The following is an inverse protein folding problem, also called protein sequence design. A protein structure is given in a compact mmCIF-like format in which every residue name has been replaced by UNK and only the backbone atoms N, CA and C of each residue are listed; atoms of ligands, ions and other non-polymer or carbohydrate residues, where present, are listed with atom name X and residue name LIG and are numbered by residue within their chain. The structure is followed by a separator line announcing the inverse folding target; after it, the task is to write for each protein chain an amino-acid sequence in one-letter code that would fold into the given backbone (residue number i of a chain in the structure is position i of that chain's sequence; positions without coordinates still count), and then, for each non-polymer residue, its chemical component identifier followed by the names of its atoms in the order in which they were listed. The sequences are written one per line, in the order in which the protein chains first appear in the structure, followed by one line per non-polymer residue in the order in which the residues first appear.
data_IF_682546771728
#
_entry.id   IF_682546771728
#
_cell.length_a   1.000
_cell.length_b   1.000
_cell.length_c   1.000
_cell.angle_alpha   90.00
_cell.angle_beta   90.00
_cell.angle_gamma   90.00
#
_symmetry.space_group_name_H-M   'P 1'
#
loop_
_entity.id
_entity.type
_entity.pdbx_description
1 polymer ?
#
# COMPACT_ATOMS: atom_id res chain seq x y z
N UNK A 1 -4.96 4.89 4.08
CA UNK A 1 -5.41 3.53 4.14
C UNK A 1 -4.57 2.96 5.16
N UNK A 2 -5.10 2.49 6.22
CA UNK A 2 -4.47 1.68 7.57
C UNK A 2 -4.04 0.29 7.38
N UNK A 3 -2.93 -0.11 7.79
CA UNK A 3 -2.40 -1.33 7.63
C UNK A 3 -1.52 -1.92 8.77
N UNK A 4 -2.26 -3.22 9.09
CA UNK A 4 -1.22 -3.74 10.43
C UNK A 4 -0.11 -4.85 10.10
N UNK A 5 1.05 -4.65 10.09
CA UNK A 5 2.17 -5.55 9.96
C UNK A 5 3.10 -6.22 11.25
N UNK A 6 2.59 -7.65 10.93
CA UNK A 6 2.98 -8.18 12.52
C UNK A 6 4.25 -9.22 11.82
N UNK A 7 5.48 -8.45 12.43
CA UNK A 7 6.48 -9.63 12.43
C UNK A 7 6.60 -11.03 13.40
N UNK A 8 6.01 -12.15 12.74
CA UNK A 8 6.74 -13.46 13.09
C UNK A 8 7.74 -14.27 13.39
N UNK A 9 9.09 -13.58 12.70
CA UNK A 9 10.18 -13.69 12.74
C UNK A 9 10.90 -13.80 13.97
N UNK A 10 12.15 -13.89 13.89
CA UNK A 10 13.04 -14.42 15.41
C UNK A 10 13.75 -12.85 15.53
N UNK A 11 13.98 -12.15 14.48
CA UNK A 11 14.92 -11.03 14.56
C UNK A 11 13.96 -9.54 13.92
N UNK A 12 14.38 -8.35 14.77
CA UNK A 12 13.64 -6.98 14.14
C UNK A 12 13.37 -7.15 12.93
N UNK A 13 12.67 -6.80 12.36
CA UNK A 13 12.57 -5.95 11.19
C UNK A 13 13.29 -4.50 11.02
N UNK A 14 14.15 -3.77 11.15
CA UNK A 14 14.62 -2.83 11.08
C UNK A 14 14.81 -1.77 9.49
N UNK A 15 14.11 -2.21 8.24
CA UNK A 15 13.88 -1.44 7.57
C UNK A 15 13.22 -2.22 6.12
N UNK A 16 12.07 -1.59 5.49
CA UNK A 16 11.17 -2.15 4.70
C UNK A 16 10.45 -1.09 4.03
N UNK A 17 9.63 -1.40 3.17
CA UNK A 17 8.90 -0.81 2.05
C UNK A 17 7.22 -1.32 1.49
N UNK A 18 6.85 -0.77 2.12
CA UNK A 18 5.39 -0.57 1.64
C UNK A 18 4.42 -0.19 -0.36
N UNK A 19 4.17 -1.08 -0.55
CA UNK A 19 3.52 -0.76 -2.12
C UNK A 19 2.31 -0.62 -1.95
N UNK A 20 1.68 0.18 -2.90
CA UNK A 20 0.03 0.27 -2.87
C UNK A 20 -0.47 -0.10 -4.17
N UNK A 21 -1.10 -0.82 -4.65
CA UNK A 21 -1.51 -0.66 -6.53
C UNK A 21 -2.68 -0.36 -6.26
N UNK A 22 -3.18 1.09 -6.87
CA UNK A 22 -4.02 1.85 -7.27
C UNK A 22 -4.54 1.74 -8.62
N UNK A 23 -5.92 0.92 -8.89
CA UNK A 23 -6.11 0.72 -10.08
C UNK A 23 -7.23 1.98 -10.44
N UNK A 24 -7.12 2.19 -11.57
CA UNK A 24 -8.29 3.52 -12.47
C UNK A 24 -9.40 2.68 -12.77
N UNK A 25 -10.35 2.89 -12.85
CA UNK A 25 -11.31 1.83 -13.31
C UNK A 25 -12.53 2.67 -13.71
N UNK A 26 -12.87 2.29 -15.24
CA UNK A 26 -13.77 2.67 -16.26
C UNK A 26 -15.10 2.40 -15.82
N UNK A 27 -15.89 3.09 -16.34
CA UNK A 27 -17.61 2.70 -15.95
C UNK A 27 -18.02 1.37 -16.04
N UNK A 28 -17.16 0.48 -16.08
CA UNK A 28 -17.57 -1.28 -16.65
C UNK A 28 -16.61 -1.85 -15.72
N UNK A 29 -16.03 -1.48 -14.48
CA UNK A 29 -15.21 -2.06 -13.81
C UNK A 29 -13.74 -2.15 -14.52
N UNK A 30 -13.29 -2.20 -15.51
CA UNK A 30 -12.29 -2.30 -16.50
C UNK A 30 -11.17 -1.46 -16.35
N UNK A 31 -10.13 -2.28 -16.16
CA UNK A 31 -8.66 -1.54 -15.52
C UNK A 31 -8.22 -0.99 -16.55
N UNK A 32 -7.37 0.47 -17.03
CA UNK A 32 -7.37 1.14 -17.79
C UNK A 32 -6.12 1.46 -17.09
N UNK A 33 -5.51 1.15 -15.82
CA UNK A 33 -4.34 2.04 -15.22
C UNK A 33 -4.13 1.59 -13.64
N UNK A 34 -3.11 1.19 -13.65
CA UNK A 34 -2.17 0.51 -12.23
C UNK A 34 -1.39 1.76 -11.80
N UNK A 35 -1.61 2.79 -10.60
CA UNK A 35 -0.87 3.63 -9.94
C UNK A 35 0.32 3.09 -8.88
N UNK A 36 1.40 2.67 -8.43
CA UNK A 36 2.06 2.12 -7.77
C UNK A 36 2.46 3.36 -6.46
N UNK A 37 2.18 3.05 -5.71
CA UNK A 37 2.42 4.10 -4.85
C UNK A 37 3.09 3.44 -3.34
N UNK A 38 4.51 3.91 -3.24
CA UNK A 38 5.69 3.03 -2.50
C UNK A 38 6.43 4.21 -1.21
N UNK A 39 5.85 3.68 -0.16
CA UNK A 39 6.27 4.21 1.50
C UNK A 39 6.75 3.24 2.49
N UNK A 40 7.54 3.89 3.10
CA UNK A 40 8.62 2.92 4.53
C UNK A 40 7.72 2.25 5.25
N UNK A 41 7.79 1.25 5.60
CA UNK A 41 7.48 0.78 6.89
C UNK A 41 7.65 1.28 8.08
N UNK A 42 6.57 1.60 9.28
CA UNK A 42 6.87 1.93 10.49
C UNK A 42 7.53 0.80 11.27
N UNK A 43 8.68 1.13 10.64
CA UNK A 43 10.18 0.36 11.02
C UNK A 43 11.02 0.99 12.60
N UNK A 44 11.69 0.10 13.33
CA UNK A 44 11.75 -1.41 13.61
C UNK A 44 10.33 -1.92 14.03
N UNK A 45 10.18 -3.20 13.47
CA UNK A 45 9.11 -4.26 14.19
C UNK A 45 9.37 -4.93 15.08
N UNK A 46 9.60 -5.27 16.38
CA UNK A 46 10.61 -6.43 17.00
C UNK A 46 9.82 -7.81 16.68
N UNK A 47 10.41 -8.57 16.83
CA UNK A 47 10.29 -9.95 16.54
C UNK A 47 8.98 -10.25 18.04
N UNK A 48 7.81 -11.01 16.73
CA UNK A 48 6.76 -11.46 17.46
C UNK A 48 5.69 -10.24 17.45
N UNK A 49 6.08 -9.09 17.13
CA UNK A 49 5.09 -7.59 17.08
C UNK A 49 4.20 -7.41 15.89
N UNK A 50 3.77 -6.84 16.45
CA UNK A 50 2.73 -6.36 15.14
C UNK A 50 2.87 -4.43 15.41
N UNK A 51 3.00 -3.81 14.32
CA UNK A 51 2.56 -2.58 14.19
C UNK A 51 1.49 -1.53 13.09
N UNK A 52 0.46 -0.91 13.81
CA UNK A 52 -0.35 -0.64 13.15
C UNK A 52 0.14 0.88 12.32
N UNK A 53 0.00 1.03 10.90
CA UNK A 53 0.35 2.58 10.64
C UNK A 53 -0.34 2.87 9.12
N UNK A 54 -0.88 4.07 9.10
CA UNK A 54 -2.12 4.89 8.50
C UNK A 54 -0.91 5.30 7.59
N UNK A 55 -1.03 5.15 6.10
CA UNK A 55 -0.45 5.90 5.08
C UNK A 55 -1.52 6.62 3.76
N UNK A 56 -0.94 7.61 3.19
CA UNK A 56 -1.93 8.49 2.49
C UNK A 56 -1.64 8.08 1.59
N UNK A 57 -2.39 7.87 0.47
CA UNK A 57 -1.85 7.02 -0.68
C UNK A 57 -2.78 8.22 -1.67
N UNK A 58 -2.19 8.77 -2.51
CA UNK A 58 -2.54 9.74 -3.56
C UNK A 58 -2.75 9.43 -4.78
N UNK A 59 -3.54 9.51 -5.82
CA UNK A 59 -3.51 9.65 -7.15
C UNK A 59 -3.67 11.04 -7.76
N UNK A 60 -3.25 11.45 -8.82
CA UNK A 60 -3.26 12.47 -9.24
C UNK A 60 -4.26 12.89 -9.92
N UNK A 61 -5.46 13.92 -9.92
CA UNK A 61 -6.49 13.63 -10.25
C UNK A 61 -6.67 13.38 -11.90
N UNK A 62 -5.88 13.69 -12.62
CA UNK A 62 -5.85 14.18 -14.34
C UNK A 62 -5.25 12.73 -14.57
N UNK A 63 -5.26 11.54 -13.29
CA UNK A 63 -4.92 10.10 -13.94
C UNK A 63 -6.15 9.35 -13.62
N UNK A 64 -7.36 10.45 -13.00
CA UNK A 64 -8.82 9.56 -12.67
C UNK A 64 -9.80 10.50 -13.82
N UNK A 65 -10.28 10.44 -15.02
CA UNK A 65 -10.68 11.00 -15.64
C UNK A 65 -12.18 11.02 -15.61
N UNK A 66 -13.31 12.07 -15.79
CA UNK A 66 -14.39 11.77 -15.47
C UNK A 66 -15.57 10.38 -15.96
N UNK A 67 -15.64 9.98 -14.56
CA UNK A 67 -16.87 9.03 -14.92
C UNK A 67 -15.68 7.44 -14.63
N UNK A 68 -14.51 7.92 -14.36
CA UNK A 68 -13.78 6.60 -13.53
C UNK A 68 -13.86 6.94 -11.94
N UNK A 69 -13.42 5.74 -11.27
CA UNK A 69 -12.90 5.60 -9.88
C UNK A 69 -11.41 4.65 -9.66
N UNK A 70 -11.31 5.06 -8.38
CA UNK A 70 -9.86 4.19 -7.83
C UNK A 70 -10.38 2.98 -6.82
N UNK A 71 -9.23 2.28 -6.98
CA UNK A 71 -10.00 1.01 -6.12
C UNK A 71 -8.18 0.94 -5.89
N UNK A 72 -7.46 0.89 -4.60
CA UNK A 72 -6.43 -0.22 -3.57
C UNK A 72 -6.19 -1.16 -3.60
N UNK A 73 -6.30 -2.00 -4.57
CA UNK A 73 -6.44 -3.66 -4.30
C UNK A 73 -5.43 -4.59 -3.57
N UNK A 74 -4.13 -4.16 -4.08
CA UNK A 74 -2.79 -4.81 -3.93
C UNK A 74 -1.95 -3.95 -2.74
N UNK A 75 -1.91 -4.60 -1.38
CA UNK A 75 -0.76 -4.43 -0.57
C UNK A 75 0.57 -5.04 -0.48
N UNK A 76 1.72 -4.52 -0.72
CA UNK A 76 2.83 -5.78 -0.79
C UNK A 76 3.71 -4.73 0.05
N UNK A 77 4.72 -5.82 1.28
CA UNK A 77 5.33 -5.33 1.78
C UNK A 77 7.00 -6.06 1.63
N UNK A 78 7.96 -5.51 1.68
CA UNK A 78 9.38 -6.55 1.80
C UNK A 78 10.21 -5.75 2.92
N UNK A 79 10.76 -6.17 3.18
CA UNK A 79 11.60 -6.33 4.60
C UNK A 79 12.54 -6.84 4.93
N UNK A 80 13.59 -6.19 5.97
CA UNK A 80 15.40 -6.66 6.01
C UNK A 80 15.48 -6.59 7.85
#
# INVERSE_FOLDING_TARGET
MTVTFANTGGTAARSGTVSFATHVLGALGIDWATVTTTQPLPAPIAAGSARTHTYTVCVDSWRVPLGMHIETRKVTATWN
#
